data_IF_968079285066
#
_entry.id   IF_968079285066
#
_cell.length_a   1.000
_cell.length_b   1.000
_cell.length_c   1.000
_cell.angle_alpha   90.00
_cell.angle_beta   90.00
_cell.angle_gamma   90.00
#
_symmetry.space_group_name_H-M   'P 1'
#
loop_
_entity.id
_entity.type
_entity.pdbx_description
1 polymer ?
#
# COMPACT_ATOMS: atom_id res chain seq x y z
N UNK A 1 37.25 14.97 9.94
CA UNK A 1 36.09 14.28 10.45
C UNK A 1 35.95 12.90 10.12
N UNK A 2 36.21 12.15 10.42
CA UNK A 2 36.57 10.55 9.61
C UNK A 2 35.04 9.78 10.20
N UNK A 3 34.41 9.48 8.89
CA UNK A 3 33.22 8.61 8.70
C UNK A 3 33.68 7.03 9.14
N UNK A 4 32.98 6.50 10.52
CA UNK A 4 33.85 5.22 10.55
C UNK A 4 33.17 4.11 9.50
N UNK A 5 33.26 2.93 9.59
CA UNK A 5 32.81 1.96 8.78
C UNK A 5 31.34 1.66 8.95
N UNK A 6 30.20 1.77 8.25
CA UNK A 6 29.30 1.00 8.55
C UNK A 6 29.37 -0.30 8.66
N UNK A 7 29.03 -0.56 10.17
CA UNK A 7 29.29 -2.60 10.58
C UNK A 7 27.76 -3.06 9.81
N UNK A 8 28.19 -3.82 8.81
CA UNK A 8 27.36 -4.77 8.18
C UNK A 8 26.76 -5.99 9.51
N UNK A 9 25.51 -6.07 9.34
CA UNK A 9 24.84 -6.96 10.97
C UNK A 9 25.77 -8.11 10.69
N UNK A 10 25.80 -8.89 11.26
CA UNK A 10 26.57 -10.44 11.31
C UNK A 10 25.57 -11.19 10.93
N UNK A 11 25.93 -12.42 9.75
CA UNK A 11 25.28 -13.55 9.24
C UNK A 11 25.00 -14.39 10.58
N UNK A 12 24.02 -14.68 10.95
CA UNK A 12 23.41 -15.90 11.61
C UNK A 12 22.39 -15.49 12.58
N UNK A 13 21.14 -15.32 11.73
CA UNK A 13 19.88 -15.91 12.83
C UNK A 13 18.66 -15.32 11.04
N UNK A 14 17.84 -16.61 10.98
CA UNK A 14 17.13 -16.73 10.31
C UNK A 14 16.34 -15.34 9.70
N UNK A 15 16.48 -15.17 8.75
CA UNK A 15 15.95 -13.55 7.65
C UNK A 15 14.38 -13.62 8.11
N UNK A 16 13.24 -12.70 9.03
CA UNK A 16 11.97 -12.75 9.27
C UNK A 16 11.81 -12.56 7.55
N UNK A 17 10.45 -12.73 7.10
CA UNK A 17 9.98 -11.97 5.91
C UNK A 17 9.64 -10.72 6.12
N UNK A 18 9.17 -10.43 7.96
CA UNK A 18 8.83 -9.09 8.27
C UNK A 18 9.99 -8.17 8.79
N UNK A 19 11.16 -8.78 8.82
CA UNK A 19 12.17 -8.51 9.19
C UNK A 19 12.73 -7.72 7.78
N UNK A 20 12.59 -8.33 6.97
CA UNK A 20 12.87 -7.60 5.50
C UNK A 20 12.10 -6.87 4.56
N UNK A 21 10.74 -6.84 5.01
CA UNK A 21 9.72 -5.88 4.68
C UNK A 21 9.73 -4.30 5.33
N UNK A 22 10.27 -4.56 6.41
CA UNK A 22 10.40 -3.64 7.47
C UNK A 22 11.68 -3.06 7.12
N UNK A 23 12.92 -3.38 7.34
CA UNK A 23 14.58 -2.84 6.99
C UNK A 23 14.40 -2.39 5.65
N UNK A 24 13.65 -2.64 4.71
CA UNK A 24 13.82 -2.14 3.14
C UNK A 24 12.73 -1.16 2.71
N UNK A 25 12.26 -0.82 3.31
CA UNK A 25 11.66 0.53 3.79
C UNK A 25 11.14 1.36 4.95
N UNK A 26 11.79 0.95 5.74
CA UNK A 26 11.93 1.80 7.29
C UNK A 26 13.39 2.87 6.95
N UNK A 27 13.77 3.32 5.84
CA UNK A 27 14.88 4.28 5.69
C UNK A 27 14.77 5.53 5.00
N UNK A 28 13.61 5.37 4.51
CA UNK A 28 12.85 6.82 3.95
C UNK A 28 11.96 7.99 5.05
N UNK A 29 12.78 8.32 6.07
CA UNK A 29 12.43 9.22 7.13
C UNK A 29 13.06 10.38 6.46
N UNK A 30 12.65 10.97 5.79
CA UNK A 30 12.87 12.55 6.09
C UNK A 30 12.09 13.16 4.86
N UNK A 31 10.71 13.35 5.15
CA UNK A 31 10.13 14.16 4.78
C UNK A 31 8.94 14.77 6.06
N UNK A 32 9.00 16.24 6.47
CA UNK A 32 8.99 16.56 7.34
C UNK A 32 7.60 15.70 8.22
N UNK A 33 7.54 15.57 9.43
CA UNK A 33 6.50 14.95 10.11
C UNK A 33 5.19 15.95 10.01
N UNK A 34 3.80 16.18 9.65
CA UNK A 34 2.90 16.14 9.96
C UNK A 34 2.35 15.99 11.22
N UNK A 35 2.90 16.26 11.74
CA UNK A 35 3.26 16.79 13.69
C UNK A 35 2.01 17.62 13.61
N UNK A 36 0.56 17.51 13.70
CA UNK A 36 -0.29 17.93 14.91
C UNK A 36 -1.91 17.35 14.41
N UNK A 37 -1.79 15.68 14.65
CA UNK A 37 -3.37 15.41 15.22
C UNK A 37 -2.78 14.14 16.07
N UNK A 38 -2.40 14.65 17.29
CA UNK A 38 -1.98 14.08 18.52
C UNK A 38 -2.88 12.80 18.65
N UNK A 39 -1.82 12.22 19.18
CA UNK A 39 -2.11 11.01 19.79
C UNK A 39 -2.65 10.55 21.00
N UNK A 40 -4.59 10.74 20.62
CA UNK A 40 -5.50 10.83 21.94
C UNK A 40 -6.51 9.92 21.86
N UNK A 41 -6.68 9.09 21.31
CA UNK A 41 -8.20 8.30 21.32
C UNK A 41 -7.78 7.31 21.09
N UNK A 42 -6.80 6.46 21.41
CA UNK A 42 -5.97 4.93 21.76
C UNK A 42 -6.28 4.73 23.28
N UNK A 43 -6.21 5.74 23.93
CA UNK A 43 -6.08 5.52 25.58
C UNK A 43 -7.56 5.48 26.43
N UNK A 44 -8.77 6.08 26.03
CA UNK A 44 -9.83 6.17 26.97
C UNK A 44 -11.12 4.96 26.74
N UNK A 45 -10.79 3.89 26.07
CA UNK A 45 -11.67 2.82 25.88
C UNK A 45 -11.50 1.83 26.90
N UNK A 46 -10.51 1.74 27.52
CA UNK A 46 -10.65 0.58 28.43
C UNK A 46 -11.57 0.78 29.76
N UNK A 47 -12.08 1.91 30.04
CA UNK A 47 -12.89 2.11 31.49
C UNK A 47 -14.07 2.66 30.61
N UNK A 48 -15.35 2.02 30.47
CA UNK A 48 -16.68 2.62 31.05
C UNK A 48 -17.29 1.72 30.01
N UNK A 49 -18.64 1.41 31.06
CA UNK A 49 -19.59 -0.07 30.82
C UNK A 49 -20.36 0.20 29.44
N UNK A 50 -21.09 -0.78 28.94
CA UNK A 50 -21.79 -0.94 28.42
C UNK A 50 -22.94 0.39 28.26
N UNK A 51 -22.70 1.58 27.65
CA UNK A 51 -24.28 2.28 27.29
C UNK A 51 -24.16 2.53 25.36
N UNK A 52 -24.95 1.92 25.04
CA UNK A 52 -25.79 2.07 23.52
C UNK A 52 -25.87 3.76 23.28
N UNK A 53 -24.30 3.71 22.31
CA UNK A 53 -24.17 4.92 21.62
C UNK A 53 -25.20 5.22 20.35
N UNK A 54 -26.33 5.90 20.18
CA UNK A 54 -26.94 6.99 19.27
C UNK A 54 -25.16 6.99 18.29
N UNK A 55 -25.43 6.46 17.09
CA UNK A 55 -24.24 7.21 15.74
C UNK A 55 -24.47 9.00 15.68
N UNK A 56 -23.59 9.14 16.22
CA UNK A 56 -23.24 10.54 16.27
C UNK A 56 -22.17 10.93 14.86
N UNK A 57 -23.29 11.12 13.94
CA UNK A 57 -21.65 11.74 12.90
C UNK A 57 -21.45 12.71 13.56
N UNK A 58 -19.80 12.53 13.05
CA UNK A 58 -19.20 13.82 13.10
C UNK A 58 -19.58 15.34 13.09
N UNK A 59 -19.81 16.55 13.70
CA UNK A 59 -19.44 17.65 13.30
C UNK A 59 -19.32 18.10 11.62
N UNK A 60 -20.17 18.79 10.73
CA UNK A 60 -19.14 19.28 9.47
C UNK A 60 -17.85 19.49 9.44
N UNK A 61 -17.93 20.48 10.65
CA UNK A 61 -16.44 21.61 10.50
C UNK A 61 -15.29 20.33 10.81
N UNK A 62 -15.29 19.27 11.39
CA UNK A 62 -14.18 18.50 11.38
C UNK A 62 -13.81 17.23 10.56
N UNK A 63 -14.45 17.55 9.38
CA UNK A 63 -14.50 16.71 8.50
C UNK A 63 -13.51 16.82 7.42
N UNK A 64 -12.23 15.86 7.37
CA UNK A 64 -11.64 16.83 6.09
C UNK A 64 -11.82 16.84 4.78
N UNK A 65 -11.64 17.87 3.97
CA UNK A 65 -11.98 18.16 2.50
C UNK A 65 -11.24 17.09 1.94
N UNK A 66 -11.63 17.17 0.30
CA UNK A 66 -10.83 15.96 -0.64
C UNK A 66 -9.21 16.71 -0.52
N UNK A 67 -9.29 18.34 -0.61
CA UNK A 67 -8.00 18.90 -0.54
C UNK A 67 -7.16 18.27 0.47
N UNK A 68 -7.95 18.22 2.18
CA UNK A 68 -6.97 17.69 3.02
C UNK A 68 -6.46 16.15 2.92
N UNK A 69 -7.44 15.39 2.17
CA UNK A 69 -6.80 14.12 1.92
C UNK A 69 -5.72 13.96 1.12
N UNK A 70 -5.98 14.80 -0.32
CA UNK A 70 -4.92 14.77 -0.89
C UNK A 70 -3.38 15.04 -0.31
N UNK A 71 -3.64 16.04 0.31
CA UNK A 71 -2.04 16.41 0.97
C UNK A 71 -1.70 15.53 1.88
N UNK A 72 -2.76 14.97 2.62
CA UNK A 72 -2.03 14.18 3.70
C UNK A 72 -1.73 12.89 3.06
N UNK A 73 -2.86 12.30 1.78
CA UNK A 73 -2.56 10.94 1.59
C UNK A 73 -1.88 10.45 0.00
N UNK A 74 -1.88 11.56 -0.42
CA UNK A 74 -1.47 11.13 -2.11
C UNK A 74 -0.67 10.14 -2.01
N UNK A 75 0.85 10.89 -1.10
CA UNK A 75 2.25 10.21 -1.41
C UNK A 75 2.10 8.66 -0.94
N UNK A 76 1.44 8.33 -0.18
CA UNK A 76 1.16 7.32 0.66
C UNK A 76 0.41 5.90 -0.40
N UNK A 77 -0.77 6.58 -0.92
CA UNK A 77 -1.20 6.40 -2.01
C UNK A 77 -0.87 5.58 -3.16
N UNK A 78 0.46 6.57 -4.04
CA UNK A 78 1.12 6.58 -4.82
C UNK A 78 2.19 5.34 -4.41
N UNK A 79 2.53 5.24 -3.36
CA UNK A 79 3.94 4.46 -2.87
C UNK A 79 3.45 3.15 -2.72
N UNK A 80 1.85 2.83 -2.48
CA UNK A 80 1.16 2.02 -2.88
C UNK A 80 0.32 1.05 -3.97
N UNK A 81 0.09 2.03 -4.77
CA UNK A 81 -0.52 1.55 -6.01
C UNK A 81 1.32 1.42 -7.12
N UNK A 82 2.55 1.92 -6.74
CA UNK A 82 3.87 1.15 -7.23
C UNK A 82 3.73 -0.08 -6.83
N UNK A 83 3.67 -0.79 -5.32
CA UNK A 83 3.46 -2.01 -5.33
C UNK A 83 3.16 -2.69 -5.68
N UNK A 84 1.34 -2.67 -6.76
CA UNK A 84 0.56 -2.86 -7.12
C UNK A 84 0.20 -3.13 -8.82
N UNK A 85 1.15 -2.29 -9.51
CA UNK A 85 1.16 -1.90 -10.70
C UNK A 85 2.31 -2.70 -11.39
N UNK A 86 2.66 -2.55 -12.56
CA UNK A 86 3.71 -3.54 -13.25
C UNK A 86 4.65 -2.70 -13.73
N UNK A 87 4.38 -1.27 -13.83
CA UNK A 87 5.26 -0.28 -14.32
C UNK A 87 4.88 1.50 -13.46
N UNK A 88 6.11 2.14 -12.87
CA UNK A 88 5.88 2.93 -11.38
C UNK A 88 5.58 4.15 -12.22
N UNK A 89 5.44 4.31 -13.41
CA UNK A 89 4.79 5.71 -13.50
C UNK A 89 3.02 5.91 -13.86
N UNK A 90 2.34 4.41 -14.18
CA UNK A 90 1.12 4.11 -13.82
C UNK A 90 0.56 4.48 -12.35
N UNK A 91 1.25 4.48 -11.65
CA UNK A 91 0.84 4.53 -10.27
C UNK A 91 0.55 5.93 -10.20
N UNK A 92 0.71 6.66 -10.33
CA UNK A 92 0.59 8.47 -10.00
C UNK A 92 -1.20 7.98 -11.17
N UNK A 93 -1.36 8.08 -11.90
CA UNK A 93 -2.11 7.85 -13.14
C UNK A 93 -3.27 7.09 -12.09
N UNK A 94 -3.07 6.16 -11.50
CA UNK A 94 -4.01 5.35 -10.52
C UNK A 94 -4.65 5.89 -9.73
N UNK A 95 -3.85 7.02 -9.06
CA UNK A 95 -4.30 7.58 -7.57
C UNK A 95 -5.24 8.95 -8.53
N UNK A 96 -4.47 9.64 -9.06
CA UNK A 96 -4.95 11.00 -9.60
C UNK A 96 -6.39 10.67 -9.98
N UNK A 97 -6.66 9.17 -10.71
CA UNK A 97 -7.78 8.84 -11.29
C UNK A 97 -8.92 8.54 -10.25
N UNK A 98 -8.20 7.84 -9.02
CA UNK A 98 -9.55 7.86 -7.46
C UNK A 98 -9.49 8.69 -7.03
N UNK A 99 -8.68 9.60 -7.11
CA UNK A 99 -9.23 11.66 -6.12
C UNK A 99 -9.94 11.93 -7.29
N UNK A 100 -9.73 11.51 -8.53
CA UNK A 100 -11.07 12.38 -9.64
C UNK A 100 -12.18 11.55 -9.79
N UNK A 101 -12.48 10.80 -9.13
CA UNK A 101 -13.73 9.79 -8.85
C UNK A 101 -14.14 10.43 -7.74
N UNK A 102 -13.76 10.38 -6.69
CA UNK A 102 -13.83 10.71 -4.92
C UNK A 102 -14.62 12.09 -5.26
N UNK A 103 -13.91 13.01 -6.03
CA UNK A 103 -14.58 14.36 -6.39
C UNK A 103 -15.56 14.24 -7.01
N UNK A 104 -15.99 13.99 -8.28
CA UNK A 104 -17.58 13.85 -9.03
C UNK A 104 -18.53 13.53 -8.39
N UNK A 105 -17.99 12.06 -7.65
CA UNK A 105 -19.04 11.43 -6.85
C UNK A 105 -19.80 12.29 -5.68
N UNK A 106 -18.75 12.67 -5.09
CA UNK A 106 -18.74 13.07 -3.42
C UNK A 106 -18.89 14.66 -3.41
N UNK A 107 -18.01 15.44 -4.54
CA UNK A 107 -17.07 16.67 -4.36
C UNK A 107 -16.20 16.98 -3.08
N UNK A 108 -16.27 18.41 -3.02
CA UNK A 108 -15.20 18.55 -1.96
C UNK A 108 -15.19 18.37 -0.37
N UNK A 109 -16.63 18.21 -0.45
CA UNK A 109 -17.23 18.67 1.19
C UNK A 109 -16.91 16.78 1.95
N UNK A 110 -17.51 15.98 0.76
CA UNK A 110 -17.21 15.18 1.15
C UNK A 110 -18.54 14.56 1.89
N UNK A 111 -19.68 15.21 2.39
CA UNK A 111 -20.97 15.59 3.34
C UNK A 111 -21.53 13.81 3.94
N UNK A 112 -20.92 12.88 2.55
CA UNK A 112 -22.05 11.78 2.74
C UNK A 112 -21.05 10.51 2.91
N UNK A 113 -19.64 10.28 3.15
CA UNK A 113 -18.72 10.05 3.01
C UNK A 113 -18.04 9.58 3.80
N UNK A 114 -18.32 8.32 5.05
CA UNK A 114 -17.88 8.48 6.39
C UNK A 114 -16.41 7.45 6.06
N UNK A 115 -15.93 7.19 5.38
CA UNK A 115 -14.70 6.60 5.28
C UNK A 115 -13.95 6.96 4.02
N UNK A 116 -13.31 8.26 3.75
CA UNK A 116 -12.86 8.35 2.50
C UNK A 116 -11.54 7.85 2.00
N UNK A 117 -11.08 8.21 2.77
CA UNK A 117 -9.63 6.64 2.58
C UNK A 117 -9.66 5.64 2.40
N UNK A 118 -10.57 5.06 2.89
CA UNK A 118 -11.06 3.48 2.54
C UNK A 118 -11.70 3.55 1.32
N UNK A 119 -12.42 4.48 1.09
CA UNK A 119 -12.25 4.61 -0.57
C UNK A 119 -11.51 5.06 -1.49
N UNK A 120 -10.74 5.46 -1.58
CA UNK A 120 -9.57 5.84 -1.69
C UNK A 120 -8.71 4.52 -2.08
N UNK A 121 -8.77 4.42 -1.19
CA UNK A 121 -7.96 2.45 -0.98
C UNK A 121 -8.32 1.35 -1.87
N UNK A 122 -9.56 1.44 -1.75
CA UNK A 122 -10.30 0.14 -2.89
C UNK A 122 -10.45 1.04 -4.36
N UNK A 123 -11.10 1.88 -4.37
CA UNK A 123 -10.44 2.54 -5.41
C UNK A 123 -9.29 2.35 -6.42
N UNK A 124 -8.42 2.78 -5.65
CA UNK A 124 -6.35 2.58 -5.84
C UNK A 124 -6.08 0.65 -6.13
N UNK A 125 -6.77 0.19 -5.68
CA UNK A 125 -6.71 -1.05 -5.51
C UNK A 125 -7.24 -1.67 -6.89
N UNK A 126 -8.56 -1.14 -7.12
CA UNK A 126 -9.72 -1.21 -8.22
C UNK A 126 -8.87 -0.91 -10.14
N UNK A 127 -8.30 0.08 -9.78
CA UNK A 127 -8.06 0.83 -11.09
C UNK A 127 -6.49 0.39 -11.15
N UNK A 128 -5.84 -0.40 -10.06
CA UNK A 128 -3.91 -1.00 -10.38
C UNK A 128 -4.60 -2.37 -11.39
N UNK A 129 -5.98 -3.46 -10.43
CA UNK A 129 -6.46 -4.38 -11.39
C UNK A 129 -7.15 -3.48 -12.82
N UNK A 130 -7.27 -2.30 -13.33
CA UNK A 130 -8.41 -2.64 -14.86
C UNK A 130 -6.80 -2.24 -15.35
N UNK A 131 -6.08 -1.41 -14.80
CA UNK A 131 -4.27 -1.29 -15.41
C UNK A 131 -3.93 -2.32 -15.88
N UNK A 132 -3.67 -3.29 -15.25
CA UNK A 132 -3.32 -4.58 -15.23
C UNK A 132 -3.91 -5.43 -16.17
N UNK A 133 -4.65 -5.51 -16.13
CA UNK A 133 -6.07 -6.39 -16.95
C UNK A 133 -6.06 -5.66 -18.74
N UNK A 134 -5.96 -4.11 -18.68
CA UNK A 134 -6.17 -3.40 -20.29
C UNK A 134 -4.80 -4.00 -20.33
N UNK A 135 -3.77 -3.59 -19.66
CA UNK A 135 -2.04 -3.90 -20.27
C UNK A 135 -1.78 -5.62 -20.94
N UNK A 136 -2.21 -6.95 -19.94
CA UNK A 136 -2.26 -7.93 -20.09
C UNK A 136 -3.42 -8.11 -21.80
N UNK A 137 -4.30 -7.72 -21.60
CA UNK A 137 -5.01 -7.47 -22.98
C UNK A 137 -3.94 -7.01 -24.58
N UNK A 138 -3.73 -5.92 -24.35
CA UNK A 138 -3.01 -4.99 -25.13
C UNK A 138 -1.90 -6.13 -25.67
N UNK A 139 -1.40 -6.73 -24.89
CA UNK A 139 0.28 -7.93 -24.95
C UNK A 139 -0.09 -8.79 -25.88
N UNK A 140 -1.46 -9.40 -25.98
CA UNK A 140 -1.79 -10.51 -26.32
C UNK A 140 -2.57 -9.99 -27.59
N UNK A 141 -3.03 -8.56 -28.19
CA UNK A 141 -3.00 -8.36 -29.52
C UNK A 141 -2.33 -7.60 -30.29
N UNK A 142 -0.63 -7.62 -30.08
CA UNK A 142 0.09 -7.09 -30.41
C UNK A 142 1.38 -8.22 -31.06
N UNK A 143 1.72 -7.95 -31.77
CA UNK A 143 2.63 -8.87 -32.25
C UNK A 143 4.20 -8.59 -31.31
N UNK A 144 4.83 -8.98 -30.76
CA UNK A 144 6.22 -9.33 -29.77
C UNK A 144 7.20 -8.35 -30.76
N UNK A 145 6.89 -6.81 -30.75
CA UNK A 145 7.90 -5.69 -30.48
C UNK A 145 8.41 -5.72 -28.82
N UNK A 146 9.86 -5.59 -28.64
CA UNK A 146 10.02 -5.10 -27.73
C UNK A 146 9.32 -4.85 -26.55
N UNK A 147 8.82 -5.54 -26.04
CA UNK A 147 8.04 -4.48 -24.87
C UNK A 147 8.73 -3.82 -24.07
N UNK A 148 8.45 -2.95 -23.77
CA UNK A 148 9.52 -2.01 -23.03
C UNK A 148 9.58 -2.19 -21.40
N UNK A 149 10.96 -3.09 -21.45
CA UNK A 149 11.38 -3.64 -20.58
C UNK A 149 11.78 -2.44 -19.08
N UNK A 150 11.03 -2.51 -17.72
CA UNK A 150 10.97 -1.43 -17.13
C UNK A 150 12.61 -0.90 -17.14
N UNK A 151 12.56 0.55 -17.39
CA UNK A 151 13.99 0.99 -17.44
C UNK A 151 15.22 0.25 -16.26
N UNK A 152 16.01 0.07 -16.92
CA UNK A 152 17.32 -0.09 -15.86
C UNK A 152 17.31 1.05 -15.08
N UNK A 153 17.50 2.45 -15.66
CA UNK A 153 17.16 3.15 -14.72
C UNK A 153 16.18 3.29 -13.59
N UNK A 154 15.06 2.81 -13.83
CA UNK A 154 13.70 3.21 -12.91
C UNK A 154 14.23 2.18 -11.42
N UNK A 155 15.12 1.30 -11.62
CA UNK A 155 15.99 0.34 -10.43
C UNK A 155 16.88 0.76 -10.06
N UNK A 156 17.65 1.74 -10.54
CA UNK A 156 19.14 2.37 -10.15
C UNK A 156 19.39 3.26 -8.95
N UNK A 157 18.42 2.73 -7.98
CA UNK A 157 18.60 4.08 -6.70
C UNK A 157 18.62 2.88 -5.77
N UNK A 158 17.63 1.49 -6.05
CA UNK A 158 17.50 0.44 -4.62
C UNK A 158 18.83 -0.50 -4.56
N UNK A 159 18.86 -0.26 -3.23
CA UNK A 159 20.24 -1.40 -2.63
C UNK A 159 19.18 -2.73 -3.30
N UNK A 160 20.51 -3.84 -3.42
CA UNK A 160 20.24 -5.22 -4.21
C UNK A 160 19.54 -5.82 -3.77
N UNK A 161 19.02 -6.07 -2.27
CA UNK A 161 18.20 -6.29 -1.81
C UNK A 161 16.50 -6.24 -1.33
N UNK A 162 16.48 -4.95 -2.06
CA UNK A 162 15.45 -3.89 -2.16
C UNK A 162 14.89 -4.65 -3.69
N UNK A 163 15.68 -4.71 -4.60
CA UNK A 163 15.47 -5.06 -6.11
C UNK A 163 15.14 -6.45 -5.80
N UNK A 164 15.63 -7.44 -5.05
CA UNK A 164 14.92 -8.68 -4.96
C UNK A 164 13.45 -9.24 -4.35
N UNK A 165 13.39 -8.36 -3.68
CA UNK A 165 11.94 -8.03 -3.29
C UNK A 165 10.90 -7.55 -4.16
N UNK A 166 11.27 -6.51 -4.81
CA UNK A 166 10.40 -6.29 -5.80
C UNK A 166 9.96 -7.04 -6.86
N UNK A 167 10.93 -7.78 -7.34
CA UNK A 167 10.94 -8.71 -8.27
C UNK A 167 9.98 -10.27 -7.80
N UNK A 168 10.53 -10.38 -6.85
CA UNK A 168 9.98 -11.37 -5.71
C UNK A 168 8.12 -11.00 -5.56
N UNK A 169 7.85 -10.10 -4.99
CA UNK A 169 6.68 -9.45 -5.02
C UNK A 169 5.91 -9.71 -6.76
N UNK A 170 6.50 -9.07 -7.71
CA UNK A 170 5.93 -9.23 -8.98
C UNK A 170 5.26 -10.65 -8.95
N UNK A 171 6.08 -11.52 -8.22
CA UNK A 171 5.94 -12.95 -9.15
C UNK A 171 4.98 -14.11 -7.92
N UNK A 172 4.37 -13.18 -6.82
CA UNK A 172 2.90 -13.16 -6.40
C UNK A 172 2.01 -13.24 -6.99
N UNK A 173 0.50 -14.10 -7.28
CA UNK A 173 -0.72 -13.21 -7.46
C UNK A 173 -1.02 -12.43 -7.21
N UNK A 174 -1.88 -11.94 -8.14
CA UNK A 174 -2.20 -10.26 -7.87
C UNK A 174 -3.04 -10.15 -6.70
N UNK A 175 -3.61 -11.23 -5.77
CA UNK A 175 -4.48 -11.24 -4.43
C UNK A 175 -3.28 -11.74 -3.56
N UNK A 176 -2.35 -12.15 -3.19
CA UNK A 176 -1.44 -12.44 -2.62
C UNK A 176 -0.47 -10.91 -2.68
N UNK A 177 -0.12 -10.15 -3.78
CA UNK A 177 0.42 -8.98 -3.59
C UNK A 177 -0.49 -8.06 -2.96
N UNK A 178 -1.95 -7.82 -3.12
CA UNK A 178 -2.79 -6.93 -2.57
C UNK A 178 -2.76 -6.91 -1.37
N UNK A 179 -3.20 -8.62 -0.22
CA UNK A 179 -2.71 -8.31 0.57
C UNK A 179 -1.85 -8.33 1.77
N UNK A 180 -0.77 -8.53 1.03
CA UNK A 180 0.67 -8.22 1.58
C UNK A 180 0.99 -6.74 1.78
N UNK A 181 0.38 -5.70 0.42
CA UNK A 181 0.63 -4.53 0.43
C UNK A 181 -0.61 -3.82 1.33
N UNK A 182 -1.77 -3.84 1.11
CA UNK A 182 -2.63 -3.84 2.23
C UNK A 182 -2.24 -4.12 3.91
N UNK A 183 -1.92 -5.40 3.95
CA UNK A 183 -1.15 -5.42 5.56
C UNK A 183 -0.15 -4.57 5.82
N UNK A 184 0.96 -4.84 5.23
CA UNK A 184 2.54 -4.45 5.61
C UNK A 184 3.17 -2.71 4.95
N UNK A 185 2.25 -1.96 4.00
CA UNK A 185 2.34 -1.28 3.76
C UNK A 185 1.39 -0.04 3.98
N UNK A 186 0.19 -0.55 3.95
CA UNK A 186 -0.96 0.41 4.15
C UNK A 186 -1.39 0.17 5.84
N UNK A 187 -0.72 -0.73 6.68
CA UNK A 187 -1.10 -1.03 7.95
C UNK A 187 -2.56 -1.46 8.39
N UNK A 188 -3.49 -1.59 7.41
CA UNK A 188 -4.69 -2.27 7.67
C UNK A 188 -4.66 -3.89 8.54
N UNK A 189 -5.51 -3.64 9.31
CA UNK A 189 -6.16 -4.71 10.06
C UNK A 189 -7.08 -5.80 9.11
N UNK A 190 -6.76 -6.88 9.41
CA UNK A 190 -7.73 -7.99 8.48
C UNK A 190 -9.01 -7.39 8.06
N UNK A 191 -9.55 -7.02 9.14
CA UNK A 191 -11.27 -6.39 8.82
C UNK A 191 -10.96 -5.42 7.60
N UNK A 192 -10.38 -4.82 7.87
CA UNK A 192 -10.44 -3.21 7.14
C UNK A 192 -9.76 -4.14 5.21
N UNK A 193 -8.86 -4.94 5.44
CA UNK A 193 -8.32 -5.74 4.22
C UNK A 193 -9.81 -6.51 3.85
N UNK A 194 -10.09 -7.12 4.23
CA UNK A 194 -11.50 -7.71 4.54
C UNK A 194 -12.51 -7.34 3.33
N UNK A 195 -12.67 -5.33 3.66
CA UNK A 195 -13.59 -4.68 3.40
C UNK A 195 -13.09 -4.19 1.94
N UNK A 196 -11.71 -3.79 1.81
CA UNK A 196 -11.13 -3.09 0.91
C UNK A 196 -11.33 -3.98 0.01
N UNK A 197 -11.08 -5.30 0.08
CA UNK A 197 -10.95 -6.05 -0.91
C UNK A 197 -12.02 -7.53 -1.12
N UNK A 198 -12.96 -6.75 -0.72
CA UNK A 198 -14.56 -7.68 -0.82
C UNK A 198 -14.19 -9.35 -0.11
N UNK A 199 -13.42 -9.56 0.73
CA UNK A 199 -13.14 -10.72 1.50
C UNK A 199 -13.78 -11.25 2.60
N UNK A 200 -13.97 -12.48 3.29
CA UNK A 200 -13.84 -12.51 4.30
C UNK A 200 -12.38 -12.51 5.14
N UNK A 201 -12.44 -12.06 6.50
CA UNK A 201 -11.13 -12.11 7.39
C UNK A 201 -10.60 -13.39 7.34
N UNK A 202 -11.43 -15.08 6.85
CA UNK A 202 -10.82 -15.92 7.04
C UNK A 202 -9.79 -16.00 5.91
N UNK A 203 -10.64 -15.12 4.93
CA UNK A 203 -10.02 -15.40 3.39
C UNK A 203 -8.72 -14.69 3.81
N UNK A 204 -8.29 -13.60 4.26
CA UNK A 204 -7.27 -12.34 4.54
C UNK A 204 -6.32 -13.34 5.03
N UNK A 205 -6.76 -13.95 5.97
CA UNK A 205 -5.84 -14.32 6.74
C UNK A 205 -4.91 -15.76 5.87
N UNK A 206 -5.70 -16.56 5.72
CA UNK A 206 -5.12 -18.10 4.45
C UNK A 206 -4.53 -16.94 3.48
N UNK A 207 -5.14 -16.35 2.74
CA UNK A 207 -3.87 -15.28 1.52
C UNK A 207 -2.58 -14.50 2.28
N UNK A 208 -3.18 -13.93 3.20
CA UNK A 208 -1.20 -13.71 3.88
C UNK A 208 -0.12 -14.78 4.13
N UNK A 209 -0.95 -15.83 4.73
CA UNK A 209 0.03 -17.01 5.12
C UNK A 209 0.98 -17.55 3.75
N UNK A 210 -0.20 -17.81 2.45
CA UNK A 210 0.20 -18.14 1.43
C UNK A 210 1.14 -17.12 0.44
N UNK A 211 0.56 -15.88 1.02
CA UNK A 211 1.66 -14.88 0.35
C UNK A 211 2.80 -14.93 0.74
N UNK A 212 3.02 -14.89 2.21
CA UNK A 212 4.75 -14.71 2.82
C UNK A 212 5.12 -16.29 2.24
N UNK A 213 4.37 -17.23 2.56
CA UNK A 213 5.55 -18.65 1.89
C UNK A 213 5.41 -18.67 0.38
N UNK A 214 5.07 -17.94 -0.33
CA UNK A 214 4.96 -17.90 -1.54
C UNK A 214 6.44 -16.79 -1.83
N UNK A 215 6.39 -15.56 -0.87
CA UNK A 215 7.76 -14.14 -1.41
C UNK A 215 8.95 -14.81 -0.71
N UNK A 216 8.82 -15.85 0.12
CA UNK A 216 10.20 -16.63 0.62
C UNK A 216 10.72 -17.40 -0.51
N UNK A 217 9.71 -18.52 -1.06
CA UNK A 217 10.23 -19.14 -1.79
C UNK A 217 10.91 -18.33 -3.06
N UNK A 218 10.40 -17.38 -3.71
CA UNK A 218 10.54 -16.66 -5.08
C UNK A 218 12.32 -16.03 -4.47
N UNK A 219 12.57 -15.15 -3.35
CA UNK A 219 13.14 -14.77 -2.72
C UNK A 219 14.48 -15.75 -2.55
N UNK A 220 13.90 -16.93 -2.98
CA UNK A 220 15.58 -18.06 -2.13
C UNK A 220 16.11 -18.05 -4.11
N UNK A 221 15.17 -18.24 -5.08
CA UNK A 221 15.16 -18.22 -6.60
C UNK A 221 16.02 -16.89 -7.02
N UNK A 222 15.74 -15.80 -6.26
CA UNK A 222 16.42 -14.48 -6.80
C UNK A 222 17.88 -14.87 -6.39
N UNK A 223 18.52 -15.53 -5.46
CA UNK A 223 19.81 -15.39 -5.32
C UNK A 223 20.81 -15.68 -5.88
#
# INVERSE_FOLDING_TARGET
MAIGPIVAPRRGRGFSVRGVVVALFGAQEAGEPASEFTTDQQAAQRRSGFRLLRGGRKPAEDRPTLTDLYHAHRLGLVRMAVLLVDHQDLAEDVVQEAFTQLYQRHGEELDDLDNALGYLRTSVVNGARSMLRRRKTAREYVPPHEADAPSAEDHAVLNDEHRRVLVAMQELTTRQREVLVLRYWSDLSEAQIAETLGLSRGAVKSTASRALDALEKHLEKVR
#
